data_IF_415116304845
#
_entry.id   IF_415116304845
#
_cell.length_a   1.000
_cell.length_b   1.000
_cell.length_c   1.000
_cell.angle_alpha   90.00
_cell.angle_beta   90.00
_cell.angle_gamma   90.00
#
_symmetry.space_group_name_H-M   'P 1'
#
loop_
_entity.id
_entity.type
_entity.pdbx_description
1 polymer ?
#
# COMPACT_ATOMS: atom_id res chain seq x y z
N UNK A 1 -71.01 -44.89 -43.66
CA UNK A 1 -70.53 -44.11 -44.64
C UNK A 1 -70.86 -42.60 -43.84
N UNK A 2 -70.29 -41.23 -44.03
CA UNK A 2 -70.33 -40.27 -43.59
C UNK A 2 -70.40 -40.28 -41.90
N UNK A 3 -70.91 -38.90 -41.52
CA UNK A 3 -68.86 -38.26 -41.38
C UNK A 3 -68.96 -37.13 -39.90
N UNK A 4 -67.83 -36.53 -39.79
CA UNK A 4 -67.30 -36.43 -38.71
C UNK A 4 -67.58 -34.63 -38.36
N UNK A 5 -68.25 -34.37 -37.13
CA UNK A 5 -67.45 -33.06 -37.23
C UNK A 5 -67.36 -32.47 -35.24
N UNK A 6 -66.29 -32.36 -34.60
CA UNK A 6 -65.56 -32.46 -33.45
C UNK A 6 -65.42 -30.80 -33.37
N UNK A 7 -66.40 -30.76 -32.39
CA UNK A 7 -65.82 -29.23 -31.33
C UNK A 7 -64.43 -29.21 -30.60
N UNK A 8 -63.18 -28.31 -30.89
CA UNK A 8 -61.98 -28.13 -30.59
C UNK A 8 -62.20 -27.31 -29.59
N UNK A 9 -62.09 -27.70 -28.14
CA UNK A 9 -62.17 -26.62 -27.16
C UNK A 9 -60.48 -26.58 -26.92
N UNK A 10 -59.76 -25.82 -26.82
CA UNK A 10 -58.95 -25.60 -26.52
C UNK A 10 -58.46 -24.61 -24.49
N UNK A 11 -57.59 -25.87 -23.97
CA UNK A 11 -57.56 -25.58 -22.45
C UNK A 11 -56.35 -25.23 -22.19
N UNK A 12 -55.94 -24.04 -21.93
CA UNK A 12 -54.68 -23.56 -21.35
C UNK A 12 -54.37 -24.06 -19.71
N UNK A 13 -53.43 -24.68 -19.91
CA UNK A 13 -53.07 -25.21 -18.70
C UNK A 13 -51.69 -24.59 -18.35
N UNK A 14 -51.35 -24.26 -17.23
CA UNK A 14 -50.08 -23.11 -16.34
C UNK A 14 -49.65 -24.45 -15.68
N UNK A 15 -49.05 -24.60 -15.96
CA UNK A 15 -47.76 -25.81 -14.78
C UNK A 15 -46.95 -24.45 -13.97
N UNK A 16 -47.19 -24.52 -12.60
CA UNK A 16 -46.06 -23.90 -11.96
C UNK A 16 -45.14 -25.28 -11.59
N UNK A 17 -43.95 -24.99 -11.61
CA UNK A 17 -42.95 -26.15 -11.59
C UNK A 17 -41.93 -25.28 -10.01
N UNK A 18 -42.80 -25.93 -8.89
CA UNK A 18 -41.90 -25.81 -7.59
C UNK A 18 -40.09 -25.77 -7.89
N UNK A 19 -39.18 -25.03 -7.80
CA UNK A 19 -38.21 -25.15 -7.70
C UNK A 19 -37.36 -25.74 -6.18
N UNK A 20 -37.08 -27.24 -5.81
CA UNK A 20 -36.49 -27.74 -5.26
C UNK A 20 -35.14 -27.29 -5.08
N UNK A 21 -35.16 -26.53 -3.45
CA UNK A 21 -33.79 -25.74 -3.39
C UNK A 21 -33.14 -26.86 -2.61
N UNK A 22 -32.00 -27.55 -3.19
CA UNK A 22 -30.95 -28.77 -2.96
C UNK A 22 -30.06 -27.89 -2.12
N UNK A 23 -30.04 -28.22 -0.44
CA UNK A 23 -29.02 -27.76 0.50
C UNK A 23 -27.86 -28.39 0.29
N UNK A 24 -27.01 -28.18 -0.51
CA UNK A 24 -25.56 -28.02 -0.71
C UNK A 24 -25.21 -27.77 0.56
N UNK A 25 -24.75 -28.82 1.48
CA UNK A 25 -23.99 -28.04 2.89
C UNK A 25 -22.00 -28.15 2.20
N UNK A 26 -21.56 -27.24 2.05
CA UNK A 26 -20.32 -26.97 2.01
C UNK A 26 -19.29 -27.11 3.45
N UNK A 27 -19.39 -28.38 3.48
CA UNK A 27 -18.40 -29.21 4.70
C UNK A 27 -17.15 -29.02 4.07
N UNK A 28 -16.30 -27.66 4.07
CA UNK A 28 -15.16 -28.10 3.54
C UNK A 28 -14.21 -27.70 4.56
N UNK A 29 -13.38 -29.08 5.33
CA UNK A 29 -12.41 -28.70 6.32
C UNK A 29 -11.54 -27.90 6.20
N UNK A 30 -11.43 -26.81 6.78
CA UNK A 30 -10.28 -25.98 6.78
C UNK A 30 -9.30 -26.27 7.41
N UNK A 31 -8.58 -27.21 6.38
CA UNK A 31 -7.10 -27.05 7.04
C UNK A 31 -6.39 -26.12 7.83
N UNK A 32 -5.84 -26.12 8.70
CA UNK A 32 -5.37 -24.83 9.81
C UNK A 32 -4.65 -23.75 8.52
N UNK A 33 -4.88 -22.82 8.71
CA UNK A 33 -4.96 -21.52 7.37
C UNK A 33 -3.51 -21.07 8.30
N UNK A 34 -1.90 -21.64 7.41
CA UNK A 34 -0.98 -20.96 7.51
C UNK A 34 -0.75 -19.51 7.79
N UNK A 35 -0.64 -19.26 9.34
CA UNK A 35 -1.06 -17.91 9.37
C UNK A 35 -0.26 -16.80 8.44
N UNK A 36 -0.74 -15.46 7.58
CA UNK A 36 -0.34 -15.21 6.79
C UNK A 36 1.08 -14.36 7.37
N UNK A 37 2.46 -14.67 6.67
CA UNK A 37 3.45 -14.07 7.26
C UNK A 37 4.32 -13.41 5.83
N UNK A 38 4.56 -11.99 6.45
CA UNK A 38 5.92 -11.35 5.29
C UNK A 38 6.87 -10.77 6.10
N UNK A 39 7.89 -10.84 5.26
CA UNK A 39 8.97 -10.47 5.35
C UNK A 39 9.82 -9.74 4.46
N UNK A 40 10.71 -8.57 4.62
CA UNK A 40 11.38 -7.80 3.55
C UNK A 40 11.92 -6.18 3.90
N UNK A 41 12.09 -5.81 3.32
CA UNK A 41 12.59 -4.76 3.75
C UNK A 41 12.30 -3.70 2.50
N UNK A 42 12.47 -2.10 3.01
CA UNK A 42 12.54 -0.99 2.20
C UNK A 42 14.51 -0.79 2.74
N UNK A 43 14.51 -0.32 0.96
CA UNK A 43 15.57 0.45 0.44
C UNK A 43 16.01 1.37 0.22
N UNK A 44 16.67 2.50 0.36
CA UNK A 44 17.21 3.63 -0.54
C UNK A 44 18.59 3.40 -1.73
N UNK A 45 18.30 3.52 -3.01
CA UNK A 45 19.80 3.22 -3.95
C UNK A 45 20.34 1.96 -2.71
N UNK A 46 19.24 0.70 -2.71
CA UNK A 46 19.83 -0.54 -2.40
C UNK A 46 20.66 -0.62 -0.89
N UNK A 47 20.23 0.62 -0.07
CA UNK A 47 20.95 0.69 1.12
C UNK A 47 19.55 0.73 2.03
N UNK A 48 19.80 0.18 3.43
CA UNK A 48 18.80 0.42 4.62
C UNK A 48 18.84 2.27 5.09
N UNK A 49 20.31 2.59 4.93
CA UNK A 49 20.49 4.35 5.49
C UNK A 49 21.18 4.60 4.21
N UNK A 50 21.44 6.04 3.65
CA UNK A 50 21.69 6.51 2.74
C UNK A 50 21.66 8.16 3.71
N UNK A 51 22.84 8.68 3.01
CA UNK A 51 23.17 10.23 3.47
C UNK A 51 23.30 10.60 2.33
N UNK A 52 22.21 11.75 2.54
CA UNK A 52 21.79 12.99 1.31
C UNK A 52 22.62 14.18 1.52
N UNK A 53 23.21 14.88 1.19
CA UNK A 53 23.44 16.38 1.00
C UNK A 53 22.81 17.17 0.48
N UNK A 54 21.92 18.63 0.75
CA UNK A 54 21.74 19.39 0.13
C UNK A 54 21.77 20.69 0.01
N UNK A 55 22.87 21.25 -0.35
CA UNK A 55 23.43 22.70 -0.69
C UNK A 55 22.32 23.48 -0.95
N UNK A 56 22.33 24.69 0.58
CA UNK A 56 21.32 25.81 0.67
C UNK A 56 20.20 25.08 1.38
N UNK A 57 19.55 23.96 1.94
CA UNK A 57 18.68 22.94 2.25
C UNK A 57 17.77 23.03 1.40
N UNK A 58 17.71 23.53 0.32
CA UNK A 58 16.15 23.57 -0.31
C UNK A 58 15.79 22.14 -0.63
N UNK A 59 14.66 21.65 -0.26
CA UNK A 59 14.00 20.03 -0.30
C UNK A 59 13.09 20.05 -1.50
N UNK A 60 13.13 21.15 -2.63
CA UNK A 60 12.57 20.89 -4.07
C UNK A 60 13.87 20.63 -4.46
N UNK A 61 14.57 20.84 -4.67
CA UNK A 61 16.47 20.25 -5.33
C UNK A 61 15.94 18.25 -4.90
N UNK A 62 15.72 17.86 -3.51
CA UNK A 62 15.77 16.64 -2.99
C UNK A 62 14.57 15.96 -3.80
N UNK A 63 13.56 16.90 -4.04
CA UNK A 63 12.39 16.20 -4.59
C UNK A 63 12.44 15.84 -5.64
N UNK A 64 13.46 16.98 -6.90
CA UNK A 64 14.10 16.91 -8.11
C UNK A 64 14.79 15.57 -8.67
N UNK A 65 15.66 15.18 -7.24
CA UNK A 65 16.73 14.37 -7.33
C UNK A 65 16.08 12.41 -7.19
N UNK A 66 15.11 12.74 -6.69
CA UNK A 66 14.36 11.65 -6.37
C UNK A 66 13.41 11.00 -7.94
N UNK A 67 12.78 12.44 -8.45
CA UNK A 67 12.46 12.40 -10.33
C UNK A 67 13.24 11.89 -11.22
N UNK A 68 13.80 12.48 -10.90
CA UNK A 68 15.25 12.13 -12.10
C UNK A 68 16.23 11.06 -11.72
N UNK A 69 15.67 10.19 -10.73
CA UNK A 69 16.13 8.53 -10.28
C UNK A 69 17.49 8.41 -9.77
N UNK A 70 17.91 9.41 -9.13
CA UNK A 70 19.59 9.64 -8.63
C UNK A 70 19.24 9.01 -6.75
N UNK A 71 17.84 9.25 -6.59
CA UNK A 71 17.29 8.67 -5.44
C UNK A 71 16.08 7.90 -5.72
N UNK A 72 16.20 6.02 -5.49
CA UNK A 72 15.35 4.78 -5.67
C UNK A 72 15.24 4.16 -4.24
N UNK A 73 13.42 4.26 -4.46
CA UNK A 73 13.22 3.56 -3.26
C UNK A 73 12.63 2.72 -3.46
N UNK A 74 13.23 0.96 -2.71
CA UNK A 74 13.03 -0.38 -3.07
C UNK A 74 12.07 -0.61 -2.18
N UNK A 75 10.68 -1.05 -2.02
CA UNK A 75 10.27 -2.06 -1.41
C UNK A 75 10.39 -3.58 -1.98
N UNK A 76 10.81 -4.47 -1.28
CA UNK A 76 11.10 -5.93 -1.50
C UNK A 76 10.76 -6.29 -0.26
N UNK A 77 9.43 -7.41 -0.37
CA UNK A 77 9.04 -8.45 0.64
C UNK A 77 8.71 -9.72 -0.08
N UNK A 78 8.70 -10.83 0.64
CA UNK A 78 7.70 -11.85 0.38
C UNK A 78 6.99 -12.42 1.32
N UNK A 79 5.64 -12.71 1.14
CA UNK A 79 4.90 -13.43 2.02
C UNK A 79 4.24 -15.16 1.36
N UNK A 80 3.86 -15.53 2.83
CA UNK A 80 3.41 -16.76 2.98
C UNK A 80 1.82 -16.98 3.12
N UNK A 81 1.22 -17.63 2.70
CA UNK A 81 -0.40 -17.73 3.57
C UNK A 81 -1.12 -16.42 3.02
N UNK A 82 -0.85 -16.00 2.34
CA UNK A 82 -1.85 -14.98 2.36
C UNK A 82 -2.89 -14.90 1.43
N UNK A 83 -3.98 -14.02 1.35
CA UNK A 83 -5.43 -14.37 0.94
C UNK A 83 -5.01 -14.18 -0.64
N UNK A 84 -5.84 -14.94 -1.17
CA UNK A 84 -5.54 -14.74 -2.79
C UNK A 84 -6.86 -13.51 -3.75
N UNK A 85 -5.95 -13.06 -4.64
CA UNK A 85 -7.20 -12.64 -5.45
C UNK A 85 -8.17 -13.84 -6.19
N UNK A 86 -8.78 -13.01 -7.46
CA UNK A 86 -9.52 -13.68 -8.39
C UNK A 86 -8.61 -14.57 -8.92
N UNK A 87 -7.57 -14.49 -9.33
CA UNK A 87 -6.12 -15.16 -10.17
C UNK A 87 -5.51 -15.67 -9.47
N UNK A 88 -5.74 -16.28 -8.00
CA UNK A 88 -4.70 -16.96 -7.57
C UNK A 88 -3.46 -16.25 -7.02
N UNK A 89 -3.73 -15.17 -6.89
CA UNK A 89 -2.16 -14.27 -6.38
C UNK A 89 -2.69 -13.57 -5.12
N UNK A 90 -1.53 -14.01 -4.08
CA UNK A 90 -1.41 -13.37 -2.72
C UNK A 90 -0.80 -12.10 -2.36
N UNK A 91 -1.75 -11.63 -1.93
CA UNK A 91 -2.32 -10.01 -1.82
C UNK A 91 -1.92 -9.95 -0.30
N UNK A 92 -0.92 -8.79 -0.05
CA UNK A 92 -0.60 -8.40 1.32
C UNK A 92 -0.87 -6.61 1.62
N UNK A 93 -1.40 -6.57 2.86
CA UNK A 93 -1.51 -5.01 3.15
C UNK A 93 -0.53 -4.41 4.09
N UNK A 94 -0.44 -2.82 3.63
CA UNK A 94 1.14 -2.41 4.55
C UNK A 94 0.31 -0.75 5.34
N UNK A 95 1.04 -0.57 6.27
CA UNK A 95 0.79 0.65 6.76
C UNK A 95 2.01 1.48 6.63
N UNK A 96 2.38 2.75 6.02
CA UNK A 96 3.19 3.15 5.75
C UNK A 96 3.36 4.10 6.84
N UNK A 97 4.25 4.32 7.10
CA UNK A 97 4.62 5.50 8.23
C UNK A 97 5.90 5.96 8.25
N UNK A 98 5.70 7.39 7.99
CA UNK A 98 7.01 7.79 7.62
C UNK A 98 7.61 9.29 9.11
N UNK A 99 8.53 8.70 9.38
CA UNK A 99 8.66 10.29 10.31
C UNK A 99 9.98 10.89 9.74
N UNK A 100 9.76 12.04 10.67
CA UNK A 100 10.82 13.58 10.35
C UNK A 100 10.97 13.54 11.33
N UNK A 101 12.82 13.30 12.30
CA UNK A 101 13.75 14.04 13.40
C UNK A 101 14.61 14.79 12.73
N UNK A 102 14.36 16.08 13.40
CA UNK A 102 15.72 16.88 13.45
C UNK A 102 16.38 16.63 14.76
N UNK A 103 17.63 16.84 14.55
CA UNK A 103 18.58 16.62 15.80
C UNK A 103 18.16 15.20 16.79
N UNK A 104 17.82 14.44 16.94
CA UNK A 104 17.06 13.72 17.44
C UNK A 104 15.65 13.95 17.90
N UNK A 105 14.82 14.95 17.70
CA UNK A 105 13.40 15.20 17.57
C UNK A 105 12.75 14.95 16.90
N UNK A 106 11.97 14.38 17.22
CA UNK A 106 10.41 13.71 16.35
C UNK A 106 9.66 15.12 16.04
N UNK A 107 10.02 15.49 14.75
CA UNK A 107 9.04 16.74 14.10
C UNK A 107 7.63 16.54 13.60
N UNK A 108 7.65 15.62 13.27
CA UNK A 108 6.48 15.35 12.03
C UNK A 108 6.59 13.77 12.03
N UNK A 109 5.31 13.07 12.00
CA UNK A 109 4.64 11.69 11.43
C UNK A 109 3.83 11.64 10.43
N UNK A 110 3.71 11.13 9.14
CA UNK A 110 2.75 10.54 8.59
C UNK A 110 2.49 9.27 8.37
N UNK A 111 0.90 8.38 8.40
CA UNK A 111 0.60 7.01 8.15
C UNK A 111 0.07 7.10 6.92
N UNK A 112 -0.10 6.26 6.20
CA UNK A 112 -0.77 6.09 4.81
C UNK A 112 -1.59 4.55 5.11
N UNK A 113 -2.87 3.91 4.73
CA UNK A 113 -3.04 3.11 5.11
C UNK A 113 -4.82 3.40 4.74
N UNK A 114 -5.06 1.73 4.32
CA UNK A 114 -4.45 0.53 3.87
C UNK A 114 -3.58 0.43 2.54
N UNK A 115 -2.32 0.08 2.42
CA UNK A 115 -1.66 0.07 0.82
C UNK A 115 -1.86 -1.60 0.68
N UNK A 116 -2.02 -1.86 -0.67
CA UNK A 116 -2.13 -3.12 -1.28
C UNK A 116 -0.90 -3.23 -2.33
N UNK A 117 -0.22 -4.52 -1.67
CA UNK A 117 0.76 -5.11 -2.95
C UNK A 117 0.93 -6.21 -3.12
N UNK A 118 1.15 -7.06 -4.14
CA UNK A 118 1.44 -8.34 -4.22
C UNK A 118 3.00 -8.13 -3.52
N UNK A 119 3.77 -9.76 -3.19
CA UNK A 119 4.79 -9.89 -3.29
C UNK A 119 5.84 -9.77 -4.04
N UNK A 120 6.86 -9.73 -3.77
CA UNK A 120 8.04 -9.14 -4.85
C UNK A 120 8.90 -7.58 -4.80
N UNK A 121 10.04 -7.45 -5.70
CA UNK A 121 10.45 -6.03 -5.34
C UNK A 121 9.33 -4.96 -6.19
N UNK A 122 9.70 -3.81 -5.68
CA UNK A 122 8.59 -2.53 -6.66
C UNK A 122 9.55 -1.32 -6.12
N UNK A 123 9.34 -0.78 -7.09
CA UNK A 123 10.34 0.77 -7.21
C UNK A 123 9.20 1.88 -6.95
N UNK A 124 9.03 2.44 -5.76
CA UNK A 124 8.19 3.39 -4.94
C UNK A 124 8.30 4.42 -5.25
N UNK A 125 7.71 5.52 -5.41
CA UNK A 125 7.78 7.09 -5.76
C UNK A 125 7.75 7.33 -4.17
N UNK A 126 8.87 8.29 -3.79
CA UNK A 126 9.09 8.93 -2.73
C UNK A 126 7.56 9.83 -2.22
N UNK A 127 6.78 9.96 -3.04
CA UNK A 127 5.68 10.50 -2.57
C UNK A 127 4.46 9.57 -1.93
N UNK A 128 5.15 8.35 -2.07
CA UNK A 128 4.27 6.86 -1.59
C UNK A 128 4.38 7.53 0.09
N UNK A 129 5.50 8.04 0.74
CA UNK A 129 5.76 7.98 1.90
C UNK A 129 5.72 9.41 2.23
N UNK A 130 5.74 10.80 1.51
CA UNK A 130 5.10 11.83 2.17
C UNK A 130 6.16 12.76 2.50
N UNK A 131 7.26 12.35 1.86
CA UNK A 131 8.87 12.40 2.34
C UNK A 131 8.94 14.20 2.33
N UNK A 132 8.21 14.99 1.21
CA UNK A 132 8.48 16.02 0.98
C UNK A 132 7.61 17.52 1.60
N UNK A 133 6.25 17.02 1.50
CA UNK A 133 5.10 17.70 2.21
C UNK A 133 6.10 17.58 4.06
N UNK A 134 6.58 16.71 4.28
CA UNK A 134 6.98 16.29 5.79
C UNK A 134 7.94 17.14 6.16
N UNK A 135 9.18 17.28 5.36
CA UNK A 135 10.34 18.27 5.23
C UNK A 135 9.93 19.39 4.82
N UNK A 136 9.16 20.05 4.16
CA UNK A 136 8.77 21.28 4.08
C UNK A 136 7.76 21.69 5.44
N UNK A 137 7.20 21.00 5.86
CA UNK A 137 6.45 21.52 7.08
C UNK A 137 7.04 21.02 8.48
N UNK A 138 8.48 20.71 8.48
CA UNK A 138 9.12 20.05 9.86
C UNK A 138 9.61 21.29 10.75
N UNK A 139 9.19 22.59 10.66
CA UNK A 139 9.70 23.86 11.00
C UNK A 139 8.44 24.72 11.32
N UNK A 140 7.35 24.41 10.44
CA UNK A 140 6.07 25.05 10.50
C UNK A 140 5.53 25.12 9.13
N UNK A 141 4.39 25.99 9.11
CA UNK A 141 3.90 26.15 7.96
C UNK A 141 4.60 27.44 7.42
N UNK A 142 5.25 27.11 6.35
CA UNK A 142 6.16 28.41 5.55
C UNK A 142 5.58 29.70 5.14
N UNK A 143 4.07 29.08 4.27
CA UNK A 143 3.16 29.84 4.19
C UNK A 143 2.30 31.13 5.24
N UNK A 144 2.75 30.50 6.22
CA UNK A 144 1.99 31.59 7.44
C UNK A 144 3.18 32.25 7.82
N UNK A 145 4.39 32.02 7.55
CA UNK A 145 5.20 33.09 8.24
C UNK A 145 5.73 33.52 6.81
N UNK A 146 5.46 33.23 5.35
CA UNK A 146 5.72 34.54 4.39
C UNK A 146 7.50 33.79 3.58
N UNK A 147 7.78 33.09 3.74
CA UNK A 147 8.84 32.28 3.48
C UNK A 147 8.78 31.08 2.56
N UNK A 148 10.13 30.49 1.75
CA UNK A 148 9.90 30.14 0.65
C UNK A 148 10.31 28.45 1.34
N UNK A 149 8.84 28.12 0.45
CA UNK A 149 8.43 26.83 1.28
C UNK A 149 9.66 25.39 1.11
N UNK A 150 10.87 25.88 -0.05
CA UNK A 150 11.64 24.49 -0.29
C UNK A 150 13.03 24.61 1.37
N UNK A 151 13.25 25.65 1.57
CA UNK A 151 14.13 25.97 2.75
C UNK A 151 14.14 25.30 3.97
N UNK A 152 15.05 24.86 4.55
CA UNK A 152 15.05 23.95 5.47
C UNK A 152 16.27 24.79 6.14
N UNK A 153 15.96 24.63 7.59
CA UNK A 153 17.46 25.12 8.33
C UNK A 153 18.61 24.29 8.42
N UNK A 154 19.14 24.90 9.07
CA UNK A 154 20.86 23.83 8.89
C UNK A 154 20.29 22.91 10.10
N UNK A 155 21.44 22.02 9.85
CA UNK A 155 20.94 20.54 11.12
C UNK A 155 20.82 18.93 10.55
N UNK A 156 20.69 17.89 10.91
CA UNK A 156 20.85 16.84 10.54
C UNK A 156 19.05 16.55 10.80
N UNK A 157 18.50 16.04 9.63
CA UNK A 157 17.48 15.64 9.71
C UNK A 157 17.22 14.01 9.26
N UNK A 158 16.62 12.89 10.04
CA UNK A 158 16.26 11.82 9.66
C UNK A 158 14.63 11.73 9.46
N UNK A 159 14.72 10.98 8.05
CA UNK A 159 13.76 10.55 7.60
C UNK A 159 13.59 8.94 7.58
N UNK A 160 12.84 8.57 8.21
CA UNK A 160 12.45 6.95 8.57
C UNK A 160 10.97 6.78 8.09
N UNK A 161 11.50 5.69 7.15
CA UNK A 161 10.38 5.24 6.46
C UNK A 161 9.91 3.71 6.53
N UNK A 162 8.77 3.44 7.33
CA UNK A 162 8.23 2.41 7.62
C UNK A 162 7.24 1.35 6.75
N UNK A 163 7.15 -0.10 6.86
CA UNK A 163 5.92 -0.74 6.09
C UNK A 163 5.66 -1.60 7.27
N UNK A 164 4.43 -1.84 7.78
CA UNK A 164 3.35 -2.17 8.75
C UNK A 164 3.00 -3.47 8.08
N UNK A 165 3.39 -4.51 8.49
CA UNK A 165 2.22 -5.23 7.85
C UNK A 165 0.84 -5.41 8.67
N UNK A 166 -0.50 -5.93 7.64
CA UNK A 166 -1.40 -5.41 8.12
C UNK A 166 -1.95 -6.67 8.38
N UNK A 167 -2.64 -7.04 9.35
CA UNK A 167 -3.52 -8.60 9.13
C UNK A 167 -2.89 -9.56 8.61
N UNK A 168 -1.23 -9.41 8.86
CA UNK A 168 -0.35 -10.67 8.99
C UNK A 168 0.80 -10.23 9.77
N UNK A 169 1.32 -11.44 10.14
CA UNK A 169 2.56 -11.19 11.03
C UNK A 169 3.74 -11.22 10.34
N UNK A 170 5.15 -10.78 11.30
CA UNK A 170 6.28 -10.46 10.87
C UNK A 170 6.32 -9.29 10.57
N UNK A 171 7.98 -9.00 9.49
CA UNK A 171 8.79 -7.82 9.63
C UNK A 171 9.09 -7.15 8.21
N UNK A 172 8.97 -6.02 7.91
CA UNK A 172 9.88 -5.19 7.13
C UNK A 172 10.37 -4.52 7.75
N UNK A 173 11.75 -4.66 7.40
CA UNK A 173 13.17 -3.49 7.80
C UNK A 173 12.69 -2.22 7.21
N UNK A 174 13.28 -1.16 8.12
CA UNK A 174 12.93 0.49 7.88
C UNK A 174 14.51 0.73 6.77
N UNK A 175 13.59 1.84 6.17
CA UNK A 175 14.70 2.45 5.52
C UNK A 175 14.74 4.23 6.36
N UNK A 176 16.41 4.42 6.41
CA UNK A 176 16.72 5.70 6.52
C UNK A 176 17.16 6.52 5.67
N UNK A 177 16.65 7.89 5.60
CA UNK A 177 17.56 9.14 4.59
C UNK A 177 18.13 10.00 5.90
N UNK A 178 19.12 9.93 5.67
CA UNK A 178 20.35 10.86 7.06
C UNK A 178 20.17 12.38 6.20
N UNK A 179 19.38 13.21 5.85
CA UNK A 179 19.81 14.71 5.21
C UNK A 179 20.07 15.48 5.78
N UNK A 180 21.69 15.91 5.42
CA UNK A 180 22.41 17.05 5.94
C UNK A 180 22.26 18.44 4.96
N UNK A 181 22.19 19.78 5.96
CA UNK A 181 22.00 20.89 5.19
C UNK A 181 23.07 21.74 6.02
#
# INVERSE_FOLDING_TARGET
MKKITLLFAIVFSVAFAQAQISKTSLNRSISPSQKAQVAGQLLVNGKSSVELRLNQGNVVDLFKNFKTNKHQIQFVFKGAGLPKDQQGRGVALFSFVTEIYKDGKLMRSVKREPLTFFPGEMLEPVEAFDVIPLLTFAQGNPLEKGVYPGNLTKGKYLVKIKAIPMGSSGKIEEANLIVWI
#
